data_IF_163858745108
#
_entry.id   IF_163858745108
#
_cell.length_a   1.000
_cell.length_b   1.000
_cell.length_c   1.000
_cell.angle_alpha   90.00
_cell.angle_beta   90.00
_cell.angle_gamma   90.00
#
_symmetry.space_group_name_H-M   'P 1'
#
loop_
_entity.id
_entity.type
_entity.pdbx_description
1 polymer ?
#
# COMPACT_ATOMS: atom_id res chain seq x y z
N UNK A 1 -10.47 27.37 36.26
CA UNK A 1 -9.18 27.97 35.22
C UNK A 1 -9.13 25.82 35.28
N UNK A 2 -9.12 24.58 36.07
CA UNK A 2 -9.01 23.65 35.85
C UNK A 2 -10.01 23.00 35.03
N UNK A 3 -11.17 23.13 35.60
CA UNK A 3 -12.48 22.69 34.53
C UNK A 3 -12.35 22.52 32.65
N UNK A 4 -11.68 23.92 32.49
CA UNK A 4 -11.64 24.14 31.13
C UNK A 4 -10.36 23.53 30.87
N UNK A 5 -9.41 23.20 31.35
CA UNK A 5 -8.09 22.19 30.94
C UNK A 5 -8.28 20.57 31.12
N UNK A 6 -9.04 20.10 31.96
CA UNK A 6 -9.79 19.17 31.92
C UNK A 6 -10.40 18.87 30.58
N UNK A 7 -11.52 19.14 30.14
CA UNK A 7 -12.22 19.65 29.14
C UNK A 7 -10.82 19.26 27.89
N UNK A 8 -10.29 20.18 27.95
CA UNK A 8 -9.53 20.17 27.14
C UNK A 8 -8.10 18.94 26.51
N UNK A 9 -7.85 18.27 27.46
CA UNK A 9 -7.55 16.77 27.51
C UNK A 9 -8.08 15.84 27.54
N UNK A 10 -9.40 15.61 27.43
CA UNK A 10 -10.47 14.92 27.25
C UNK A 10 -10.95 14.94 25.80
N UNK A 11 -11.10 16.01 25.30
CA UNK A 11 -10.91 16.20 23.73
C UNK A 11 -9.65 15.58 22.75
N UNK A 12 -8.81 16.06 23.58
CA UNK A 12 -6.74 15.75 22.71
C UNK A 12 -7.11 14.04 22.79
N UNK A 13 -7.90 13.60 23.75
CA UNK A 13 -7.46 12.11 24.01
C UNK A 13 -8.39 11.27 23.05
N UNK A 14 -9.97 11.67 23.33
CA UNK A 14 -10.86 10.80 22.27
C UNK A 14 -10.37 11.34 20.78
N UNK A 15 -9.62 12.44 20.11
CA UNK A 15 -8.96 12.85 18.65
C UNK A 15 -8.24 11.30 18.51
N UNK A 16 -7.27 11.43 19.49
CA UNK A 16 -6.34 10.48 19.11
C UNK A 16 -6.58 8.97 19.02
N UNK A 17 -7.77 8.46 19.99
CA UNK A 17 -8.42 7.15 19.97
C UNK A 17 -8.75 7.08 18.40
N UNK A 18 -9.31 8.05 18.19
CA UNK A 18 -10.21 8.12 16.67
C UNK A 18 -9.15 7.72 15.64
N UNK A 19 -8.20 8.92 15.35
CA UNK A 19 -7.51 9.17 14.61
C UNK A 19 -6.33 7.82 14.82
N UNK A 20 -6.72 6.38 14.83
CA UNK A 20 -5.88 4.91 15.11
C UNK A 20 -4.82 5.76 13.72
N UNK A 21 -3.83 4.69 13.78
CA UNK A 21 -2.79 5.18 13.04
C UNK A 21 -2.66 3.81 12.10
N UNK A 22 -3.57 4.32 11.28
CA UNK A 22 -4.00 3.01 9.95
C UNK A 22 -2.66 3.68 9.29
N UNK A 23 -1.08 3.62 9.21
CA UNK A 23 -0.78 3.70 8.08
C UNK A 23 -0.49 2.06 7.53
N UNK A 24 -1.09 2.08 6.13
CA UNK A 24 -0.85 1.22 5.40
C UNK A 24 0.58 0.64 5.44
N UNK A 25 0.82 -0.59 5.71
CA UNK A 25 2.06 -0.88 6.12
C UNK A 25 2.66 -1.11 4.53
N UNK A 26 2.12 -1.05 3.72
CA UNK A 26 3.08 -0.94 2.24
C UNK A 26 2.13 -0.15 1.79
N UNK A 27 2.99 0.77 0.57
CA UNK A 27 2.09 1.49 -0.47
C UNK A 27 1.52 0.51 -1.72
N UNK A 28 0.61 1.26 -2.44
CA UNK A 28 0.03 0.65 -3.32
C UNK A 28 0.89 0.70 -4.73
N UNK A 29 2.12 0.93 -4.63
CA UNK A 29 2.96 0.80 -5.68
C UNK A 29 4.50 0.06 -4.92
N UNK A 30 4.28 0.13 -3.66
CA UNK A 30 5.57 -0.55 -2.97
C UNK A 30 6.26 -1.71 -2.65
N UNK A 31 7.66 -2.00 -3.24
CA UNK A 31 7.95 -3.30 -3.33
C UNK A 31 7.45 -4.52 -2.44
N UNK A 32 6.61 -5.32 -3.12
CA UNK A 32 6.32 -6.43 -1.91
C UNK A 32 7.36 -7.30 -1.56
N UNK A 33 8.29 -7.95 -2.40
CA UNK A 33 8.79 -9.23 -2.32
C UNK A 33 10.06 -9.05 -2.74
N UNK A 34 11.59 -9.25 -1.97
CA UNK A 34 12.66 -9.17 -2.19
C UNK A 34 12.76 -9.19 -4.09
N UNK A 35 11.98 -10.08 -4.35
CA UNK A 35 12.14 -10.31 -6.33
C UNK A 35 11.64 -9.31 -6.74
N UNK A 36 10.67 -8.96 -6.36
CA UNK A 36 10.42 -7.26 -7.15
C UNK A 36 11.11 -6.32 -7.01
N UNK A 37 12.14 -6.25 -6.00
CA UNK A 37 13.29 -5.43 -5.51
C UNK A 37 14.29 -5.69 -6.72
N UNK A 38 14.43 -7.05 -6.70
CA UNK A 38 15.42 -7.78 -7.70
C UNK A 38 15.22 -7.26 -9.08
N UNK A 39 13.85 -7.15 -9.89
CA UNK A 39 13.85 -7.23 -10.90
C UNK A 39 13.98 -5.59 -11.57
N UNK A 40 13.18 -5.15 -10.55
CA UNK A 40 13.74 -3.44 -10.66
C UNK A 40 14.64 -3.01 -10.51
N UNK A 41 15.43 -3.26 -9.96
CA UNK A 41 16.82 -3.07 -10.55
C UNK A 41 17.64 -3.37 -11.39
N UNK A 42 17.03 -4.82 -12.49
CA UNK A 42 17.42 -4.14 -13.72
C UNK A 42 16.19 -4.34 -14.94
N UNK A 43 15.59 -3.73 -14.12
CA UNK A 43 14.90 -2.46 -15.18
C UNK A 43 13.64 -3.49 -15.75
N UNK A 44 13.18 -4.83 -15.19
CA UNK A 44 12.53 -6.12 -15.36
C UNK A 44 10.87 -5.73 -14.62
N UNK A 45 10.81 -4.39 -14.54
CA UNK A 45 9.44 -4.19 -13.56
C UNK A 45 8.35 -4.77 -14.27
N UNK A 46 7.62 -5.17 -13.46
CA UNK A 46 5.81 -6.07 -14.30
C UNK A 46 5.04 -5.31 -13.40
N UNK A 47 3.96 -5.19 -13.91
CA UNK A 47 2.65 -4.85 -13.57
C UNK A 47 1.78 -5.90 -12.94
N UNK A 48 1.67 -5.04 -11.70
CA UNK A 48 0.97 -5.74 -10.46
C UNK A 48 -0.34 -6.74 -10.95
N UNK A 49 -1.24 -5.64 -11.48
CA UNK A 49 -2.54 -5.74 -11.80
C UNK A 49 -3.00 -5.45 -13.16
N UNK A 50 -3.74 -5.65 -13.50
CA UNK A 50 -4.34 -5.16 -15.25
C UNK A 50 -5.61 -5.62 -14.97
N UNK A 51 -6.32 -4.60 -15.84
CA UNK A 51 -7.66 -4.30 -15.99
C UNK A 51 -8.22 -5.48 -16.71
N UNK A 52 -9.37 -6.36 -16.74
CA UNK A 52 -10.26 -7.59 -16.89
C UNK A 52 -11.52 -7.11 -17.89
N UNK A 53 -11.72 -7.92 -18.59
CA UNK A 53 -12.82 -7.58 -20.05
C UNK A 53 -13.73 -6.74 -19.42
N UNK A 54 -14.36 -6.70 -18.14
CA UNK A 54 -15.53 -6.24 -17.29
C UNK A 54 -14.80 -5.11 -16.59
N UNK A 55 -13.62 -4.74 -16.77
CA UNK A 55 -13.05 -3.46 -15.99
C UNK A 55 -13.12 -3.54 -14.82
N UNK A 56 -12.94 -4.53 -13.83
CA UNK A 56 -12.10 -4.79 -12.47
C UNK A 56 -10.49 -5.39 -12.88
N UNK A 57 -9.76 -4.94 -11.68
CA UNK A 57 -8.63 -5.12 -11.36
C UNK A 57 -8.36 -6.41 -10.61
N UNK A 58 -7.56 -7.05 -11.81
CA UNK A 58 -7.11 -8.26 -11.31
C UNK A 58 -5.69 -8.42 -11.42
N UNK A 59 -5.08 -9.90 -10.82
CA UNK A 59 -3.62 -9.96 -10.65
C UNK A 59 -3.37 -10.42 -12.01
N UNK A 60 -2.08 -9.13 -12.83
CA UNK A 60 -1.70 -9.71 -13.95
C UNK A 60 -0.76 -11.49 -14.31
N UNK A 61 -1.28 -12.10 -13.87
CA UNK A 61 -0.42 -13.42 -13.58
C UNK A 61 0.43 -13.71 -15.17
N UNK A 62 -0.12 -13.52 -16.31
CA UNK A 62 0.92 -14.02 -17.16
C UNK A 62 1.99 -13.15 -17.41
N UNK A 63 1.80 -12.08 -17.23
CA UNK A 63 2.77 -10.89 -17.11
C UNK A 63 4.17 -11.53 -16.32
N UNK A 64 3.67 -11.65 -14.81
CA UNK A 64 4.37 -12.20 -14.07
C UNK A 64 4.80 -13.18 -13.85
N UNK A 65 4.10 -14.32 -14.93
CA UNK A 65 5.25 -15.96 -15.21
C UNK A 65 5.68 -16.05 -16.13
N UNK A 66 5.58 -14.66 -17.10
CA UNK A 66 6.62 -14.81 -17.97
C UNK A 66 7.91 -15.51 -18.16
N UNK A 67 8.77 -15.78 -18.68
CA UNK A 67 10.25 -15.83 -18.78
C UNK A 67 10.99 -14.35 -18.69
N UNK A 68 11.97 -14.76 -18.03
CA UNK A 68 12.92 -13.51 -18.09
C UNK A 68 13.78 -13.48 -19.16
N UNK A 69 13.71 -12.58 -20.37
CA UNK A 69 14.61 -12.74 -21.61
C UNK A 69 13.96 -12.56 -23.19
N UNK A 70 13.00 -12.96 -22.87
CA UNK A 70 11.94 -12.52 -24.19
C UNK A 70 11.19 -11.70 -24.54
N UNK A 71 11.86 -10.16 -24.06
CA UNK A 71 11.52 -9.00 -24.20
C UNK A 71 11.62 -8.68 -26.07
#
# INVERSE_FOLDING_TARGET
>A
MFKRMLLFVAVLSTITLLTGCEKSLFGQGAQRTPYDRYQMLRGQSRMATETNAYGNDQPALRDRLRPLGEQ
#
